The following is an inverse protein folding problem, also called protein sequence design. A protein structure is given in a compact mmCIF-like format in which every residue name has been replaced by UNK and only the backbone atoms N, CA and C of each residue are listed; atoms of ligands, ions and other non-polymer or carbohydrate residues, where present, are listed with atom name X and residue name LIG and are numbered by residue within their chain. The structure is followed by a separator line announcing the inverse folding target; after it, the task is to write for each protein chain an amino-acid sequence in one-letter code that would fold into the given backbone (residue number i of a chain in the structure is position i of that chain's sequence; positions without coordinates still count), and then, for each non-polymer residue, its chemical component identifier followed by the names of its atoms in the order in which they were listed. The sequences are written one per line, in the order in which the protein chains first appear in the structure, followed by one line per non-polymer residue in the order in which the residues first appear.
data_IF_023391596968
#
_entry.id   IF_023391596968
#
_cell.length_a   1.000
_cell.length_b   1.000
_cell.length_c   1.000
_cell.angle_alpha   90.00
_cell.angle_beta   90.00
_cell.angle_gamma   90.00
#
_symmetry.space_group_name_H-M   'P 1'
#
loop_
_entity.id
_entity.type
_entity.pdbx_description
1 polymer ?
#
# COMPACT_ATOMS: atom_id res chain seq x y z
N UNK A 1 17.15 -1.65 0.74
CA UNK A 1 16.84 -0.71 1.38
C UNK A 1 15.79 -0.69 1.93
N UNK A 2 15.12 -0.15 3.20
CA UNK A 2 13.51 -0.25 3.83
C UNK A 2 13.64 1.18 4.19
N UNK A 3 12.30 2.07 3.94
CA UNK A 3 12.32 3.52 4.53
C UNK A 3 10.79 3.07 5.26
N UNK A 4 10.66 4.16 6.57
CA UNK A 4 9.40 4.08 6.91
C UNK A 4 8.62 5.25 6.29
N UNK A 5 7.87 4.81 6.77
CA UNK A 5 6.14 5.22 6.26
C UNK A 5 5.01 5.59 7.37
N UNK A 6 4.63 7.05 7.37
CA UNK A 6 3.75 7.53 8.31
C UNK A 6 2.29 6.66 6.93
N UNK A 7 1.42 6.53 7.64
CA UNK A 7 -0.10 6.42 7.26
C UNK A 7 -0.52 7.79 7.62
N UNK A 8 -0.63 7.96 6.29
CA UNK A 8 -1.63 9.30 6.39
C UNK A 8 -2.99 9.35 6.93
N UNK A 9 -4.01 8.47 5.51
CA UNK A 9 -5.40 7.96 5.85
C UNK A 9 -5.43 6.56 5.10
N UNK A 10 -6.27 6.00 5.60
CA UNK A 10 -7.06 4.91 5.22
C UNK A 10 -8.27 4.82 4.87
N UNK A 11 -8.86 4.56 4.14
CA UNK A 11 -10.68 4.96 3.07
C UNK A 11 -10.66 3.92 2.43
N UNK A 12 -12.43 3.67 2.40
CA UNK A 12 -13.20 2.42 1.43
C UNK A 12 -12.59 3.43 -0.05
N UNK A 13 -12.23 2.52 -0.99
CA UNK A 13 -12.21 2.91 -1.91
C UNK A 13 -13.23 2.00 -3.12
N UNK A 14 -14.00 0.89 -2.46
CA UNK A 14 -14.64 -0.02 -3.12
C UNK A 14 -15.28 -1.57 -1.83
N UNK A 15 -15.86 -2.00 -2.33
CA UNK A 15 -15.99 -3.30 -1.13
C UNK A 15 -15.25 -3.92 -0.75
N UNK A 16 -14.50 -3.73 -1.15
CA UNK A 16 -13.43 -4.95 0.00
C UNK A 16 -11.79 -4.13 -0.76
N UNK A 17 -12.26 -2.93 -1.01
CA UNK A 17 -10.33 -2.32 -1.49
C UNK A 17 -10.55 -1.01 -0.68
N UNK A 18 -8.87 -0.65 0.17
CA UNK A 18 -8.71 0.51 0.78
C UNK A 18 -8.12 1.38 -0.02
N UNK A 19 -7.96 2.63 0.06
CA UNK A 19 -7.18 3.83 -0.18
C UNK A 19 -6.05 4.05 0.54
N UNK A 20 -5.30 3.25 0.54
CA UNK A 20 -3.62 3.68 1.77
C UNK A 20 -3.06 4.81 0.96
N UNK A 21 -2.89 5.83 1.65
CA UNK A 21 -2.08 7.18 0.99
C UNK A 21 -0.43 7.30 2.41
N UNK A 22 0.09 6.89 2.14
CA UNK A 22 1.61 6.71 2.88
C UNK A 22 2.71 7.88 2.89
N UNK A 23 2.95 8.60 3.64
CA UNK A 23 4.07 10.04 3.26
C UNK A 23 5.51 9.15 4.30
N UNK A 24 6.17 8.64 2.64
CA UNK A 24 7.56 8.57 3.45
C UNK A 24 8.34 9.53 4.11
N UNK A 25 9.32 9.09 5.26
CA UNK A 25 10.39 9.67 6.03
C UNK A 25 10.84 10.42 4.98
N UNK A 26 11.41 9.89 3.73
CA UNK A 26 12.45 10.37 2.47
C UNK A 26 11.87 10.53 1.69
N UNK A 27 11.87 11.44 0.44
CA UNK A 27 11.60 11.02 -0.73
C UNK A 27 11.49 9.66 -1.61
N UNK A 28 10.69 9.38 -2.10
CA UNK A 28 11.04 8.24 -2.67
C UNK A 28 10.72 8.17 -4.37
N UNK A 29 12.04 7.96 -4.97
CA UNK A 29 11.75 8.08 -6.50
C UNK A 29 11.24 6.90 -7.08
N UNK A 30 10.68 7.03 -7.87
CA UNK A 30 10.04 5.74 -8.65
C UNK A 30 9.52 6.17 -9.99
N UNK A 31 8.94 5.06 -11.01
CA UNK A 31 8.47 5.15 -12.32
C UNK A 31 7.26 4.64 -12.12
N UNK A 32 6.49 4.97 -12.78
CA UNK A 32 5.08 4.58 -12.93
C UNK A 32 4.84 3.13 -13.17
N UNK A 33 4.18 2.39 -12.44
CA UNK A 33 4.03 1.27 -13.02
C UNK A 33 5.10 0.34 -12.05
N UNK A 34 6.01 0.87 -11.01
CA UNK A 34 6.85 0.25 -10.63
C UNK A 34 5.65 -0.36 -9.11
N UNK A 35 6.02 -0.98 -7.78
CA UNK A 35 5.56 -1.73 -6.89
C UNK A 35 6.83 -1.16 -5.68
N UNK A 36 6.56 -1.64 -4.45
CA UNK A 36 6.85 -1.36 -3.31
C UNK A 36 6.68 -2.87 -2.32
N UNK A 37 7.88 -3.32 -1.54
CA UNK A 37 7.10 -4.35 -0.47
C UNK A 37 7.11 -3.62 0.64
N UNK A 38 5.60 -4.04 1.31
CA UNK A 38 5.41 -3.72 2.49
C UNK A 38 5.62 -4.38 3.27
N UNK A 39 6.59 -4.59 4.45
CA UNK A 39 6.99 -5.06 5.97
C UNK A 39 5.74 -5.99 6.39
N UNK A 40 5.22 -7.10 6.76
CA UNK A 40 4.25 -6.56 7.78
C UNK A 40 4.75 -7.82 8.87
N UNK A 41 6.13 -8.32 8.53
CA UNK A 41 7.14 -9.00 9.37
C UNK A 41 8.09 -9.68 8.92
N UNK A 42 9.00 -10.00 9.67
CA UNK A 42 10.65 -9.92 9.35
C UNK A 42 10.30 -10.92 7.89
N UNK A 43 9.53 -12.21 7.52
CA UNK A 43 9.61 -13.30 6.57
C UNK A 43 8.12 -12.84 6.18
N UNK A 44 7.36 -11.85 6.04
CA UNK A 44 6.01 -11.70 5.40
C UNK A 44 6.57 -10.17 4.77
N UNK A 45 6.78 -9.92 3.38
CA UNK A 45 6.81 -8.87 2.76
C UNK A 45 5.82 -9.24 1.46
N UNK A 46 4.88 -8.51 1.19
CA UNK A 46 3.71 -8.31 0.23
C UNK A 46 4.11 -7.31 -0.92
N UNK A 47 4.46 -7.41 -2.05
CA UNK A 47 4.19 -6.62 -3.35
C UNK A 47 3.03 -6.03 -3.23
N UNK A 48 3.29 -4.17 -3.15
CA UNK A 48 1.91 -3.72 -3.43
C UNK A 48 2.29 -2.36 -4.45
N UNK A 49 1.71 -2.28 -5.54
CA UNK A 49 1.80 -1.44 -6.56
C UNK A 49 1.83 0.02 -6.19
N UNK A 50 2.43 0.79 -6.63
CA UNK A 50 1.97 2.60 -6.34
C UNK A 50 1.19 2.47 -7.39
N UNK A 51 -0.40 3.10 -7.13
CA UNK A 51 -1.16 3.87 -7.44
C UNK A 51 -0.86 5.34 -7.64
N UNK A 52 -0.05 6.32 -7.14
CA UNK A 52 0.25 7.81 -7.43
C UNK A 52 1.20 8.00 -8.48
N UNK A 53 1.07 8.93 -8.91
CA UNK A 53 2.42 9.53 -10.21
C UNK A 53 3.22 9.56 -9.38
N UNK A 54 4.74 9.45 -9.86
CA UNK A 54 6.07 10.15 -9.67
C UNK A 54 5.52 11.60 -9.36
N UNK A 55 5.02 12.24 -10.12
CA UNK A 55 5.05 13.65 -10.07
C UNK A 55 3.77 14.04 -8.89
N UNK A 56 3.48 13.66 -7.57
CA UNK A 56 2.47 13.92 -6.80
C UNK A 56 3.05 14.87 -5.54
N UNK A 57 2.02 15.95 -5.97
CA UNK A 57 2.90 16.83 -4.83
C UNK A 57 2.44 16.32 -3.44
N UNK A 58 3.49 16.77 -2.50
CA UNK A 58 4.24 16.66 -1.57
C UNK A 58 4.50 15.08 -1.31
N UNK A 59 5.11 14.20 -2.42
CA UNK A 59 5.70 13.19 -2.35
C UNK A 59 4.97 11.77 -2.02
N UNK A 60 3.58 11.64 -1.72
CA UNK A 60 3.28 10.92 -0.90
C UNK A 60 2.92 9.47 -2.31
N UNK A 61 2.87 8.34 -1.52
CA UNK A 61 2.38 7.31 -1.88
C UNK A 61 1.10 6.47 -1.89
N UNK A 62 0.50 6.58 -2.99
CA UNK A 62 -1.05 5.75 -2.59
C UNK A 62 -0.74 4.71 -2.82
N UNK A 63 -1.26 3.42 -2.24
CA UNK A 63 -1.71 2.06 -2.30
C UNK A 63 -3.12 1.66 -2.26
N UNK A 64 -3.27 0.64 -3.46
CA UNK A 64 -4.77 0.13 -3.18
C UNK A 64 -4.69 -1.23 -2.96
N UNK A 65 -5.05 -1.43 -1.62
CA UNK A 65 -5.30 -2.67 -1.02
C UNK A 65 -6.76 -3.50 -1.07
N UNK A 66 -7.00 -4.60 -1.55
CA UNK A 66 -7.78 -5.70 -1.49
C UNK A 66 -7.60 -6.37 -0.27
N UNK A 67 -8.59 -6.30 0.38
CA UNK A 67 -8.69 -7.53 1.44
C UNK A 67 -9.28 -8.93 1.15
N UNK A 68 -8.55 -9.79 1.21
CA UNK A 68 -9.55 -11.20 0.67
C UNK A 68 -10.75 -10.77 1.77
N UNK A 69 -11.79 -11.35 1.19
CA UNK A 69 -13.11 -12.21 1.75
C UNK A 69 -12.74 -12.84 2.63
N UNK A 70 -12.88 -12.85 4.34
CA UNK A 70 -13.24 -13.99 4.69
C UNK A 70 -14.38 -14.79 4.37
N UNK A 71 -13.88 -16.10 3.20
CA UNK A 71 -14.58 -16.89 3.16
C UNK A 71 -14.56 -17.64 4.30
N UNK A 72 -15.77 -17.97 4.81
CA UNK A 72 -16.35 -18.69 5.97
C UNK A 72 -16.07 -19.84 5.23
N UNK A 73 -15.30 -20.84 5.26
CA UNK A 73 -15.32 -22.11 5.92
C UNK A 73 -16.02 -22.56 6.36
N UNK A 74 -17.36 -22.94 6.18
CA UNK A 74 -18.38 -23.54 7.46
C UNK A 74 -17.21 -25.14 7.51
N UNK A 75 -17.10 -25.41 8.91
CA UNK A 75 -16.43 -26.46 9.36
C UNK A 75 -17.34 -27.74 8.93
N UNK A 76 -17.13 -28.48 7.90
CA UNK A 76 -17.48 -29.71 7.67
C UNK A 76 -17.41 -30.77 9.00
#
# INVERSE_FOLDING_TARGET
MTISCTVKSIEPLASNTFRVLLHPETPVDFKAGQYLMVVMGEKDRRPFSIASSPCRHQGELELHIALPKKTFMPLR
#
